data_IF_892105759642
#
_entry.id   IF_892105759642
#
_cell.length_a   1.000
_cell.length_b   1.000
_cell.length_c   1.000
_cell.angle_alpha   90.00
_cell.angle_beta   90.00
_cell.angle_gamma   90.00
#
_symmetry.space_group_name_H-M   'P 1'
#
loop_
_entity.id
_entity.type
_entity.pdbx_description
1 polymer ?
#
# COMPACT_ATOMS: atom_id res chain seq x y z
N UNK A 1 0.60 -5.25 -11.91
CA UNK A 1 1.70 -5.00 -11.22
C UNK A 1 1.16 -4.86 -9.65
N UNK A 2 1.32 -5.03 -8.94
CA UNK A 2 1.56 -4.61 -7.16
C UNK A 2 3.10 -5.02 -7.17
N UNK A 3 3.69 -3.63 -7.03
CA UNK A 3 5.17 -3.53 -6.51
C UNK A 3 5.39 -3.78 -4.41
N UNK A 4 6.31 -4.54 -4.10
CA UNK A 4 6.70 -4.92 -2.90
C UNK A 4 7.93 -3.83 -2.73
N UNK A 5 8.16 -2.81 -1.96
CA UNK A 5 9.63 -2.01 -2.27
C UNK A 5 9.58 -1.49 -0.85
N UNK A 6 10.88 -1.11 -0.96
CA UNK A 6 11.37 -0.35 0.45
C UNK A 6 10.72 1.31 -0.14
N UNK A 7 10.43 1.88 1.12
CA UNK A 7 10.24 3.40 1.15
C UNK A 7 10.94 4.06 -0.30
N UNK A 8 12.33 4.18 0.48
CA UNK A 8 13.23 4.69 -1.14
C UNK A 8 13.25 4.71 -2.50
N UNK A 9 12.60 3.50 -2.15
CA UNK A 9 12.24 3.25 -4.13
C UNK A 9 11.31 4.28 -4.30
N UNK A 10 10.64 4.93 -3.70
CA UNK A 10 9.87 5.89 -3.75
C UNK A 10 10.09 6.95 -4.71
N UNK A 11 11.63 7.43 -4.19
CA UNK A 11 12.16 8.61 -4.84
C UNK A 11 12.55 8.53 -6.51
N UNK A 12 12.52 7.04 -7.25
CA UNK A 12 12.65 6.80 -8.29
C UNK A 12 11.63 6.05 -9.15
N UNK A 13 10.95 5.78 -8.20
CA UNK A 13 9.06 5.65 -8.92
C UNK A 13 8.34 6.81 -9.30
N UNK A 14 8.48 7.93 -8.41
CA UNK A 14 7.97 8.98 -8.64
C UNK A 14 8.67 9.92 -9.73
N UNK A 15 8.23 9.88 -11.13
CA UNK A 15 9.22 10.62 -12.68
C UNK A 15 8.11 10.82 -13.50
N UNK A 16 8.73 11.35 -14.49
CA UNK A 16 7.34 11.27 -15.61
C UNK A 16 6.77 10.47 -16.56
N UNK A 17 7.50 9.34 -16.40
CA UNK A 17 7.42 7.54 -16.60
C UNK A 17 6.04 6.86 -15.53
N UNK A 18 6.44 7.22 -14.23
CA UNK A 18 6.11 6.38 -13.40
C UNK A 18 5.13 7.22 -12.17
N UNK A 19 4.04 6.93 -12.02
CA UNK A 19 3.25 8.02 -10.85
C UNK A 19 2.59 6.70 -10.22
N UNK A 20 3.17 5.59 -8.75
CA UNK A 20 2.56 5.21 -7.94
C UNK A 20 1.29 5.39 -7.41
N UNK A 21 0.52 4.53 -7.11
CA UNK A 21 -0.36 4.87 -6.21
C UNK A 21 0.00 3.60 -4.63
N UNK A 22 0.72 4.85 -3.72
CA UNK A 22 1.36 4.18 -2.89
C UNK A 22 0.44 3.74 -1.47
N UNK A 23 0.00 2.07 -1.18
CA UNK A 23 -0.78 2.07 0.05
C UNK A 23 0.33 1.26 0.37
N UNK A 24 0.19 2.10 2.10
CA UNK A 24 0.47 1.76 3.27
C UNK A 24 -0.14 0.81 4.05
N UNK A 25 0.49 -0.12 4.35
CA UNK A 25 -0.48 -1.69 5.36
C UNK A 25 -0.17 -1.83 6.75
N UNK A 26 -0.60 -0.72 7.56
CA UNK A 26 0.05 -0.33 8.78
C UNK A 26 -0.56 -1.41 10.02
N UNK A 27 0.29 -1.92 10.92
CA UNK A 27 0.33 -2.51 11.91
C UNK A 27 -1.58 -2.16 12.99
N UNK A 28 -1.94 -2.38 14.02
CA UNK A 28 -2.74 -2.13 14.73
C UNK A 28 -1.58 -1.47 15.72
N UNK A 29 -2.31 -1.03 16.76
CA UNK A 29 -1.75 -0.58 17.63
C UNK A 29 -1.15 -1.78 18.73
N UNK A 30 0.41 -1.52 19.85
CA UNK A 30 0.80 -2.40 20.06
C UNK A 30 -0.02 -3.31 21.15
N UNK A 31 -1.10 -2.72 21.76
CA UNK A 31 -1.95 -3.72 22.74
C UNK A 31 -2.83 -4.68 21.97
N UNK A 32 -3.44 -4.31 20.69
CA UNK A 32 -4.21 -4.98 19.63
C UNK A 32 -3.16 -5.84 19.23
N UNK A 33 -2.19 -5.54 18.36
CA UNK A 33 -1.38 -6.26 18.13
C UNK A 33 -0.93 -7.29 18.52
N UNK A 34 -0.61 -7.06 19.98
CA UNK A 34 -0.46 -7.89 21.09
C UNK A 34 -1.71 -9.55 20.99
N UNK A 35 -3.15 -8.80 20.99
CA UNK A 35 -3.80 -9.27 20.74
C UNK A 35 -4.36 -10.43 19.95
N UNK A 36 -4.03 -9.93 18.56
CA UNK A 36 -4.41 -10.25 17.32
C UNK A 36 -2.82 -11.51 16.99
N UNK A 37 -1.90 -11.56 17.89
CA UNK A 37 -1.16 -12.29 18.21
C UNK A 37 -1.03 -13.56 18.73
N UNK A 38 -2.03 -13.53 19.47
CA UNK A 38 -2.30 -14.47 20.61
C UNK A 38 -3.44 -15.50 19.77
N UNK A 39 -3.83 -14.85 18.41
CA UNK A 39 -4.77 -15.57 17.61
C UNK A 39 -4.06 -16.27 16.85
N UNK A 40 -3.03 -16.13 16.30
CA UNK A 40 -1.89 -16.53 15.31
C UNK A 40 -1.32 -18.06 15.10
N UNK A 41 -1.46 -18.91 14.91
CA UNK A 41 -0.42 -20.21 14.62
C UNK A 41 0.90 -19.79 14.67
N UNK A 42 1.54 -18.97 14.02
CA UNK A 42 3.05 -18.27 14.22
C UNK A 42 2.90 -16.94 14.96
N UNK A 43 3.14 -17.30 16.03
CA UNK A 43 3.52 -16.07 17.33
C UNK A 43 4.61 -15.21 17.27
N UNK A 44 4.46 -14.15 16.72
CA UNK A 44 5.58 -12.93 17.10
C UNK A 44 6.19 -12.90 18.64
N UNK A 45 7.53 -12.94 18.98
CA UNK A 45 8.24 -12.30 19.73
C UNK A 45 7.98 -11.28 20.13
N UNK A 46 7.44 -10.64 21.52
CA UNK A 46 7.23 -9.02 22.17
C UNK A 46 8.40 -8.29 21.40
N UNK A 47 9.52 -8.71 21.15
CA UNK A 47 10.81 -7.77 20.72
C UNK A 47 10.25 -7.74 19.31
N UNK A 48 9.84 -8.63 18.26
CA UNK A 48 9.22 -8.34 16.83
C UNK A 48 8.07 -7.81 16.68
N UNK A 49 6.85 -7.87 17.83
CA UNK A 49 6.02 -6.90 18.22
C UNK A 49 6.35 -5.28 17.77
N UNK A 50 7.32 -4.92 19.02
CA UNK A 50 7.71 -3.87 19.40
C UNK A 50 8.46 -3.27 18.26
N UNK A 51 9.38 -3.90 17.35
CA UNK A 51 10.12 -3.84 16.34
C UNK A 51 8.99 -2.87 15.14
N UNK A 52 8.23 -4.07 14.70
CA UNK A 52 7.15 -3.43 13.61
C UNK A 52 6.24 -2.53 14.16
N UNK A 53 6.01 -2.18 15.29
CA UNK A 53 5.48 -1.00 15.74
C UNK A 53 6.52 0.35 15.41
N UNK A 54 7.59 0.13 15.89
CA UNK A 54 8.30 1.38 15.91
C UNK A 54 8.83 2.06 14.16
N UNK A 55 9.72 0.57 13.60
CA UNK A 55 9.66 1.08 12.13
C UNK A 55 8.12 1.36 11.37
N UNK A 56 7.17 0.93 12.18
CA UNK A 56 5.72 1.86 11.27
C UNK A 56 5.67 2.92 11.85
N UNK A 57 5.82 3.40 12.76
CA UNK A 57 5.73 4.79 13.30
C UNK A 57 7.38 5.74 12.60
N UNK A 58 8.38 5.34 12.44
CA UNK A 58 9.46 6.12 12.00
C UNK A 58 8.74 6.09 10.44
N UNK A 59 8.27 5.03 9.72
CA UNK A 59 7.47 4.71 8.32
C UNK A 59 6.66 6.28 8.00
N UNK A 60 5.85 6.29 9.18
CA UNK A 60 4.59 7.16 9.02
C UNK A 60 5.13 8.86 9.45
N UNK A 61 6.35 8.89 10.33
CA UNK A 61 7.02 10.31 10.59
C UNK A 61 7.98 10.56 9.57
N UNK A 62 8.49 9.71 8.52
CA UNK A 62 9.40 10.29 7.16
C UNK A 62 9.20 10.98 6.52
N UNK A 63 10.14 11.77 5.77
CA UNK A 63 9.58 12.58 4.66
C UNK A 63 8.48 11.48 3.62
N UNK A 64 8.76 10.68 3.20
CA UNK A 64 8.21 9.48 2.48
C UNK A 64 6.30 9.58 2.92
N UNK A 65 6.19 10.00 4.09
CA UNK A 65 4.57 10.57 4.24
C UNK A 65 4.02 10.77 3.53
N UNK A 66 4.33 11.73 3.25
CA UNK A 66 3.63 12.69 1.82
C UNK A 66 3.48 12.17 0.62
N UNK A 67 4.23 10.87 -0.04
CA UNK A 67 3.54 10.36 -0.90
C UNK A 67 2.95 9.32 -0.25
N UNK A 68 2.43 9.02 0.70
CA UNK A 68 1.48 8.05 0.92
C UNK A 68 0.10 8.80 0.41
N UNK A 69 -0.71 7.24 -0.12
CA UNK A 69 -2.18 8.11 -0.91
C UNK A 69 -3.16 7.44 -0.01
N UNK A 70 -2.86 5.83 -0.05
CA UNK A 70 -3.87 5.72 1.30
C UNK A 70 -3.15 4.32 2.92
N UNK A 71 -3.55 4.82 4.04
CA UNK A 71 -3.17 4.60 4.97
C UNK A 71 -4.13 3.16 5.56
N UNK A 72 -4.13 2.23 5.40
CA UNK A 72 -4.81 0.74 6.01
C UNK A 72 -4.42 0.42 7.49
N UNK A 73 -4.79 0.20 8.33
CA UNK A 73 -4.47 -0.54 9.46
C UNK A 73 -5.60 -1.44 9.35
N UNK A 74 -4.30 -3.01 9.51
CA UNK A 74 -4.47 -4.27 9.00
C UNK A 74 -5.10 -4.99 10.85
N UNK A 75 -5.84 -4.74 11.20
CA UNK A 75 -6.92 -5.42 11.80
C UNK A 75 -7.63 -6.73 11.84
N UNK A 76 -8.06 -6.77 10.72
CA UNK A 76 -8.41 -8.15 9.61
C UNK A 76 -7.72 -8.28 8.31
N UNK A 77 -7.50 -9.25 8.20
CA UNK A 77 -7.06 -9.68 6.76
C UNK A 77 -8.15 -9.26 5.67
N UNK A 78 -9.39 -9.85 5.83
CA UNK A 78 -10.37 -9.74 4.63
C UNK A 78 -11.06 -8.31 5.11
N UNK A 79 -11.22 -7.66 5.89
CA UNK A 79 -11.55 -6.44 5.35
C UNK A 79 -10.67 -5.23 5.37
N UNK A 80 -9.00 -5.55 5.62
CA UNK A 80 -8.43 -4.83 4.99
C UNK A 80 -7.54 -5.07 3.56
N UNK A 81 -8.08 -6.47 3.45
CA UNK A 81 -7.87 -6.67 1.25
C UNK A 81 -9.07 -5.87 0.32
N UNK A 82 -10.60 -5.93 1.28
CA UNK A 82 -11.67 -5.89 0.75
C UNK A 82 -11.37 -3.91 0.90
N UNK A 83 -10.96 -3.36 1.49
CA UNK A 83 -10.78 -1.66 1.88
C UNK A 83 -9.74 -1.43 0.38
N UNK A 84 -8.63 -2.59 0.56
CA UNK A 84 -7.72 -2.44 -0.67
C UNK A 84 -8.55 -2.45 -2.20
N UNK A 85 -9.41 -3.62 -2.39
CA UNK A 85 -9.97 -3.47 -3.42
C UNK A 85 -10.88 -2.51 -3.73
N UNK A 86 -11.80 -1.79 -3.06
CA UNK A 86 -12.27 -0.91 -2.77
C UNK A 86 -11.52 0.39 -3.77
N UNK A 87 -10.61 0.72 -2.71
CA UNK A 87 -9.93 1.79 -3.55
C UNK A 87 -9.20 1.93 -4.62
N UNK A 88 -9.23 0.07 -5.31
CA UNK A 88 -8.45 0.10 -6.36
C UNK A 88 -9.31 0.68 -7.71
N UNK A 89 -10.89 -0.11 -6.89
CA UNK A 89 -12.18 -0.01 -8.27
C UNK A 89 -12.14 1.68 -7.98
N UNK A 90 -12.39 2.25 -6.79
CA UNK A 90 -12.51 3.97 -6.93
C UNK A 90 -11.46 4.24 -7.84
N UNK A 91 -10.43 4.43 -7.70
CA UNK A 91 -9.42 4.97 -8.38
C UNK A 91 -9.39 4.80 -10.37
N UNK A 92 -9.91 3.45 -10.15
CA UNK A 92 -10.56 3.01 -11.88
C UNK A 92 -11.42 3.63 -12.44
N UNK A 93 -12.46 4.22 -11.66
CA UNK A 93 -13.75 4.79 -11.53
C UNK A 93 -13.23 6.57 -12.02
N UNK A 94 -12.32 7.11 -11.88
CA UNK A 94 -11.63 8.04 -11.41
C UNK A 94 -11.46 9.21 -12.57
N UNK A 95 -12.08 9.63 -13.23
CA UNK A 95 -11.62 10.62 -14.80
C UNK A 95 -9.91 10.82 -14.18
N UNK A 96 -8.86 10.53 -15.10
CA UNK A 96 -7.60 11.12 -15.01
C UNK A 96 -7.82 12.19 -16.48
N UNK A 97 -7.18 13.39 -15.85
CA UNK A 97 -6.52 14.06 -16.83
C UNK A 97 -5.54 13.60 -17.67
N UNK A 98 -5.21 13.67 -18.84
CA UNK A 98 -4.22 13.25 -19.15
C UNK A 98 -3.38 14.57 -20.38
N UNK A 99 -2.08 14.87 -20.86
CA UNK A 99 -2.01 15.83 -21.15
C UNK A 99 -2.20 14.90 -22.83
N UNK A 100 -1.87 16.19 -23.86
CA UNK A 100 -2.24 15.09 -25.59
C UNK A 100 -0.85 14.70 -26.02
N UNK A 101 -0.17 14.58 -25.53
CA UNK A 101 1.16 13.75 -25.77
C UNK A 101 0.76 11.87 -24.87
N UNK A 102 0.35 12.11 -24.16
CA UNK A 102 0.31 10.72 -23.30
C UNK A 102 -0.70 9.65 -23.54
N UNK A 103 -0.21 8.81 -24.41
CA UNK A 103 -1.46 7.29 -24.97
C UNK A 103 -1.52 6.57 -23.55
N UNK A 104 -2.81 6.31 -22.84
CA UNK A 104 -3.35 5.57 -22.04
C UNK A 104 -3.43 4.36 -22.90
N UNK A 105 -2.38 3.95 -22.35
CA UNK A 105 -2.83 2.00 -22.72
C UNK A 105 -3.56 1.11 -22.22
N UNK A 106 -4.82 0.77 -21.70
CA UNK A 106 -5.23 -0.43 -20.96
C UNK A 106 -5.45 -1.65 -21.54
N UNK A 107 -4.80 -2.43 -21.23
CA UNK A 107 -4.51 -3.61 -21.66
C UNK A 107 -5.35 -4.61 -20.51
N UNK A 108 -6.93 -4.92 -21.14
CA UNK A 108 -7.51 -5.95 -20.31
C UNK A 108 -7.28 -7.26 -20.56
N UNK A 109 -6.88 -8.63 -20.55
CA UNK A 109 -7.22 -9.73 -20.42
C UNK A 109 -7.00 -10.56 -19.69
N UNK A 110 -7.61 -11.92 -19.32
CA UNK A 110 -8.60 -12.12 -18.70
C UNK A 110 -8.19 -13.07 -17.28
N UNK A 111 -7.20 -12.85 -16.83
CA UNK A 111 -6.84 -13.73 -15.50
C UNK A 111 -5.70 -13.10 -14.35
N UNK A 112 -5.30 -12.31 -14.90
CA UNK A 112 -3.99 -12.02 -13.47
C UNK A 112 -4.35 -9.96 -13.37
N UNK A 113 -4.96 -9.77 -12.12
CA UNK A 113 -5.13 -8.54 -11.51
C UNK A 113 -3.81 -7.81 -11.83
N UNK A 114 -3.89 -6.89 -12.84
CA UNK A 114 -3.95 -4.86 -13.17
C UNK A 114 -2.38 -4.77 -12.93
N UNK A 115 -1.76 -3.76 -13.73
CA UNK A 115 -0.56 -2.78 -13.45
C UNK A 115 -1.17 -1.85 -13.74
N UNK A 116 -1.20 -0.55 -12.79
CA UNK A 116 -0.43 0.54 -12.46
C UNK A 116 0.20 1.24 -13.07
N UNK A 117 0.93 0.53 -14.50
CA UNK A 117 2.21 1.97 -15.01
C UNK A 117 1.20 3.13 -14.94
N UNK A 118 2.02 3.99 -14.40
CA UNK A 118 1.17 5.30 -15.06
C UNK A 118 1.96 5.93 -15.83
N UNK A 119 2.28 6.60 -16.95
CA UNK A 119 2.90 6.97 -17.51
C UNK A 119 3.46 8.63 -16.98
#
# INVERSE_FOLDING_TARGET
CVLDCAPQALNYLYNGEFMPFVVVIAPPELDELRQINLLRSNRRSEEQIKATIEENKKLLSSDYARMFHLIITNRNADVTFKRLMDALNDLKNEIQWVPESGFVEFICDSTHLITLLRA
#
